data_IF_704288076371
#
_entry.id   IF_704288076371
#
_cell.length_a   1.000
_cell.length_b   1.000
_cell.length_c   1.000
_cell.angle_alpha   90.00
_cell.angle_beta   90.00
_cell.angle_gamma   90.00
#
_symmetry.space_group_name_H-M   'P 1'
#
loop_
_entity.id
_entity.type
_entity.pdbx_description
1 polymer ?
#
# COMPACT_ATOMS: atom_id res chain seq x y z
N UNK A 1 -28.88 15.58 -6.09
CA UNK A 1 -27.98 15.00 -5.42
C UNK A 1 -26.81 14.86 -6.28
N UNK A 2 -25.92 15.91 -6.52
CA UNK A 2 -25.20 16.35 -7.43
C UNK A 2 -23.68 16.84 -7.22
N UNK A 3 -23.27 16.55 -6.43
CA UNK A 3 -21.80 17.21 -6.23
C UNK A 3 -20.92 16.59 -5.71
N UNK A 4 -21.24 15.01 -5.11
CA UNK A 4 -20.88 14.08 -4.82
C UNK A 4 -20.47 13.15 -5.48
N UNK A 5 -21.47 12.38 -6.27
CA UNK A 5 -21.92 11.57 -7.41
C UNK A 5 -21.40 12.41 -8.72
N UNK A 6 -21.26 13.92 -8.84
CA UNK A 6 -20.09 14.37 -9.89
C UNK A 6 -18.62 13.93 -9.90
N UNK A 7 -18.25 14.44 -8.54
CA UNK A 7 -16.64 14.11 -8.20
C UNK A 7 -16.68 12.74 -8.41
N UNK A 8 -17.65 11.64 -7.67
CA UNK A 8 -17.11 10.22 -8.00
C UNK A 8 -17.15 10.03 -9.45
N UNK A 9 -17.79 10.34 -10.30
CA UNK A 9 -17.94 9.88 -11.61
C UNK A 9 -16.83 10.98 -12.69
N UNK A 10 -16.08 11.88 -12.18
CA UNK A 10 -14.95 12.32 -12.89
C UNK A 10 -14.06 11.58 -12.04
N UNK A 11 -13.97 10.90 -11.14
CA UNK A 11 -13.07 10.75 -10.04
C UNK A 11 -12.48 8.89 -10.79
N UNK A 12 -13.48 8.47 -11.12
CA UNK A 12 -13.76 6.86 -10.73
C UNK A 12 -14.84 6.66 -12.05
N UNK A 13 -15.27 7.29 -12.94
CA UNK A 13 -16.62 7.03 -13.77
C UNK A 13 -17.69 7.11 -13.46
N UNK A 14 -18.71 6.78 -14.67
CA UNK A 14 -19.90 6.73 -14.47
C UNK A 14 -21.01 5.20 -13.87
N UNK A 15 -20.11 3.95 -14.28
CA UNK A 15 -20.47 2.92 -13.93
C UNK A 15 -20.06 2.89 -12.04
N UNK A 16 -19.14 3.16 -11.71
CA UNK A 16 -19.06 3.31 -9.98
C UNK A 16 -20.17 4.14 -9.56
N UNK A 17 -20.30 5.30 -9.88
CA UNK A 17 -21.49 6.16 -9.63
C UNK A 17 -22.50 5.87 -9.17
N UNK A 18 -23.16 5.46 -10.40
CA UNK A 18 -24.50 4.41 -10.83
C UNK A 18 -24.51 3.16 -9.97
N UNK A 19 -23.49 2.30 -9.77
CA UNK A 19 -23.41 1.32 -8.60
C UNK A 19 -23.66 1.98 -7.25
N UNK A 20 -22.95 2.42 -7.06
CA UNK A 20 -22.58 3.87 -5.68
C UNK A 20 -23.94 4.04 -5.50
N UNK A 21 -25.05 4.52 -6.66
CA UNK A 21 -26.08 5.51 -5.59
C UNK A 21 -26.83 4.59 -5.67
N UNK A 22 -27.33 3.14 -6.31
CA UNK A 22 -28.38 2.19 -6.33
C UNK A 22 -27.60 1.94 -4.55
N UNK A 23 -27.26 1.48 -4.32
CA UNK A 23 -26.04 1.06 -2.93
C UNK A 23 -26.72 1.86 -1.79
N UNK A 24 -26.47 3.43 -1.99
CA UNK A 24 -26.80 4.14 -1.13
C UNK A 24 -28.39 4.56 -1.15
N UNK A 25 -29.00 4.57 -1.85
CA UNK A 25 -30.74 4.48 -1.96
C UNK A 25 -31.07 3.15 -1.27
N UNK A 26 -30.76 2.21 -1.40
CA UNK A 26 -31.15 1.22 -0.83
C UNK A 26 -30.75 0.53 1.14
N UNK A 27 -29.27 1.21 0.70
CA UNK A 27 -28.73 1.62 2.24
C UNK A 27 -30.08 2.57 2.96
N UNK A 28 -29.81 3.67 2.50
CA UNK A 28 -30.56 4.87 3.17
C UNK A 28 -32.15 4.66 3.45
N UNK A 29 -32.93 3.90 2.87
CA UNK A 29 -34.40 3.36 2.85
C UNK A 29 -34.26 2.09 4.09
N UNK A 30 -33.29 1.30 3.81
CA UNK A 30 -32.92 0.33 5.25
C UNK A 30 -33.44 0.76 6.47
N UNK A 31 -32.73 1.98 6.98
CA UNK A 31 -31.85 2.51 7.62
C UNK A 31 -33.29 3.22 8.22
N UNK A 32 -33.86 3.81 7.59
CA UNK A 32 -35.06 4.69 7.61
C UNK A 32 -36.11 4.22 7.91
N UNK A 33 -36.19 2.54 7.52
CA UNK A 33 -37.57 1.89 8.20
C UNK A 33 -36.94 0.99 9.22
N UNK A 34 -35.59 0.61 9.49
CA UNK A 34 -35.36 0.77 10.93
C UNK A 34 -34.85 1.91 12.14
N UNK A 35 -35.63 3.07 12.03
CA UNK A 35 -35.47 4.24 12.79
C UNK A 35 -33.61 4.36 13.53
N UNK A 36 -33.00 3.77 12.40
CA UNK A 36 -31.06 4.09 12.55
C UNK A 36 -30.92 5.57 12.16
N UNK A 37 -29.85 5.96 13.01
CA UNK A 37 -28.90 6.96 12.08
C UNK A 37 -27.92 6.50 11.02
N UNK A 38 -28.31 7.37 10.29
CA UNK A 38 -27.71 7.28 8.48
C UNK A 38 -26.44 8.18 8.92
N UNK A 39 -25.30 8.03 8.54
CA UNK A 39 -23.81 8.48 8.62
C UNK A 39 -23.91 9.90 7.70
N UNK A 40 -22.71 10.46 8.10
CA UNK A 40 -22.88 12.06 6.81
C UNK A 40 -22.78 11.11 5.23
N UNK A 41 -23.55 12.24 4.79
CA UNK A 41 -23.41 11.75 2.93
C UNK A 41 -22.52 11.46 2.63
N UNK A 42 -21.19 12.40 2.55
CA UNK A 42 -19.89 12.62 1.94
C UNK A 42 -19.02 11.09 2.40
N UNK A 43 -18.91 10.59 3.57
CA UNK A 43 -18.54 9.86 4.55
C UNK A 43 -19.41 8.56 3.47
N UNK A 44 -20.88 8.01 3.52
CA UNK A 44 -21.16 6.91 2.77
C UNK A 44 -20.92 7.12 1.47
N UNK A 45 -20.69 7.74 1.29
CA UNK A 45 -20.75 7.64 -0.55
C UNK A 45 -19.42 7.49 -0.70
N UNK A 46 -17.96 7.74 0.15
CA UNK A 46 -16.45 7.39 0.05
C UNK A 46 -16.70 6.21 0.02
N UNK A 47 -17.77 5.57 1.47
CA UNK A 47 -17.22 4.60 1.81
C UNK A 47 -18.22 3.29 0.72
N UNK A 48 -19.28 3.66 -0.05
CA UNK A 48 -19.92 2.91 -1.03
C UNK A 48 -18.64 2.37 -2.32
N UNK A 49 -17.89 3.96 -2.92
CA UNK A 49 -17.65 4.19 -3.86
C UNK A 49 -15.89 3.31 -3.44
N UNK A 50 -15.64 3.18 -2.20
CA UNK A 50 -14.17 2.33 -2.12
C UNK A 50 -14.63 0.99 -1.87
N UNK A 51 -15.81 0.33 -1.68
CA UNK A 51 -16.34 -0.98 -1.63
C UNK A 51 -16.44 -1.21 -3.11
N UNK A 52 -16.85 -0.54 -3.98
CA UNK A 52 -17.17 -0.69 -5.35
C UNK A 52 -15.61 -1.12 -6.08
N UNK A 53 -14.79 0.41 -6.30
CA UNK A 53 -13.77 0.27 -6.49
C UNK A 53 -12.90 -1.27 -6.41
N UNK A 54 -12.80 -1.36 -4.97
CA UNK A 54 -12.04 -2.84 -4.85
C UNK A 54 -12.56 -3.57 -5.28
N UNK A 55 -13.76 -4.16 -5.60
CA UNK A 55 -14.83 -5.26 -6.24
C UNK A 55 -14.39 -5.24 -7.62
N UNK A 56 -14.16 -4.25 -8.24
CA UNK A 56 -13.55 -4.04 -9.57
C UNK A 56 -11.94 -4.86 -9.62
N UNK A 57 -11.38 -4.57 -8.57
CA UNK A 57 -9.94 -4.87 -8.37
C UNK A 57 -8.73 -3.60 -8.50
N UNK A 58 -9.67 -2.66 -8.50
CA UNK A 58 -8.59 -1.24 -8.64
C UNK A 58 -7.66 -1.34 -7.14
N UNK A 59 -6.72 -0.84 -6.91
CA UNK A 59 -6.03 -0.54 -6.03
C UNK A 59 -6.13 0.91 -5.56
N UNK A 60 -7.21 1.31 -4.73
CA UNK A 60 -7.55 2.72 -3.98
C UNK A 60 -7.18 2.54 -2.64
N UNK A 61 -6.81 3.73 -2.08
CA UNK A 61 -6.77 3.40 -0.55
C UNK A 61 -7.86 4.97 0.07
N UNK A 62 -7.80 4.66 1.11
CA UNK A 62 -8.92 5.69 1.80
C UNK A 62 -8.72 6.87 1.17
N UNK A 63 -7.26 7.31 1.76
CA UNK A 63 -7.07 8.84 1.77
C UNK A 63 -7.81 9.51 0.39
N UNK A 64 -6.96 8.67 -1.23
CA UNK A 64 -7.26 9.49 -2.44
C UNK A 64 -8.84 9.40 -2.25
N UNK A 65 -9.76 8.75 -1.90
CA UNK A 65 -11.42 8.92 -1.74
C UNK A 65 -11.82 9.60 -0.48
N UNK A 66 -10.86 9.99 0.28
CA UNK A 66 -10.93 10.66 1.39
C UNK A 66 -10.89 12.40 0.84
N UNK A 67 -9.75 12.35 0.02
CA UNK A 67 -9.19 13.53 -0.61
C UNK A 67 -10.56 14.59 -1.69
N UNK A 68 -10.66 13.38 -2.45
CA UNK A 68 -11.79 14.06 -2.99
C UNK A 68 -13.13 14.60 -2.79
N UNK A 69 -13.40 13.71 -1.72
CA UNK A 69 -15.09 14.51 -0.45
C UNK A 69 -14.81 15.21 0.08
N UNK A 70 -13.77 16.09 0.77
CA UNK A 70 -13.07 16.48 1.86
C UNK A 70 -13.49 16.07 2.97
N UNK A 71 -13.41 14.58 3.17
CA UNK A 71 -13.81 13.69 4.60
C UNK A 71 -12.65 13.27 5.19
N UNK A 72 -12.59 12.55 6.06
CA UNK A 72 -11.88 11.64 7.06
C UNK A 72 -11.75 10.45 6.33
N UNK A 73 -10.24 9.90 6.20
CA UNK A 73 -10.34 8.53 5.71
C UNK A 73 -10.49 7.66 6.61
N UNK A 74 -10.21 7.91 7.63
CA UNK A 74 -10.76 7.30 8.99
C UNK A 74 -12.51 6.82 9.26
N UNK A 75 -13.04 7.97 9.04
CA UNK A 75 -14.40 7.58 9.49
C UNK A 75 -15.03 7.41 8.21
N UNK A 76 -14.45 6.98 6.79
CA UNK A 76 -14.87 6.44 5.28
C UNK A 76 -14.42 5.16 5.71
N UNK A 77 -12.91 4.34 6.07
CA UNK A 77 -12.78 2.92 6.47
C UNK A 77 -13.71 2.54 7.94
N UNK A 78 -14.46 3.59 8.72
CA UNK A 78 -14.79 2.43 9.89
C UNK A 78 -16.70 2.48 8.99
N UNK A 79 -16.94 3.44 8.19
CA UNK A 79 -18.24 3.55 7.18
C UNK A 79 -18.57 1.87 5.96
N UNK A 80 -17.59 1.60 6.20
CA UNK A 80 -16.97 0.15 4.44
C UNK A 80 -17.06 -1.04 5.29
N UNK A 81 -16.54 -0.69 6.48
CA UNK A 81 -16.00 -2.24 6.82
C UNK A 81 -17.23 -2.17 7.18
N UNK A 82 -19.01 -0.96 8.36
CA UNK A 82 -19.72 -1.64 8.79
C UNK A 82 -20.78 -2.17 7.52
N UNK A 83 -20.50 -0.90 6.60
CA UNK A 83 -21.08 -1.63 5.24
C UNK A 83 -21.12 -3.09 5.01
N UNK A 84 -20.07 -3.47 4.90
CA UNK A 84 -19.48 -4.89 4.20
C UNK A 84 -20.12 -6.15 5.00
N UNK A 85 -19.75 -5.40 6.46
CA UNK A 85 -20.96 -6.51 7.21
C UNK A 85 -21.64 -6.70 7.46
N UNK A 86 -22.59 -5.65 7.49
CA UNK A 86 -24.12 -5.70 7.47
C UNK A 86 -24.74 -6.45 6.11
N UNK A 87 -24.27 -6.21 4.72
CA UNK A 87 -24.43 -6.74 3.55
C UNK A 87 -23.73 -8.24 3.55
N UNK A 88 -23.18 -8.58 4.61
CA UNK A 88 -22.14 -9.89 4.50
C UNK A 88 -21.26 -10.14 3.50
N UNK A 89 -20.70 -9.44 3.19
CA UNK A 89 -19.51 -8.99 2.07
C UNK A 89 -18.40 -9.09 2.84
N UNK A 90 -17.70 -9.73 2.34
CA UNK A 90 -16.09 -9.85 2.76
C UNK A 90 -15.62 -8.26 2.78
N UNK A 91 -14.69 -7.73 3.91
CA UNK A 91 -14.20 -6.34 3.39
C UNK A 91 -13.48 -6.17 2.64
N UNK A 92 -13.32 -5.41 1.58
CA UNK A 92 -12.36 -5.45 0.35
C UNK A 92 -11.26 -5.29 1.03
N UNK A 93 -10.63 -6.15 0.77
CA UNK A 93 -8.78 -6.29 1.00
C UNK A 93 -7.57 -5.66 0.01
N UNK A 94 -7.12 -5.13 0.38
CA UNK A 94 -6.31 -4.91 -0.76
C UNK A 94 -5.09 -5.22 -0.31
N UNK A 95 -4.49 -6.12 -1.43
CA UNK A 95 -3.56 -7.16 -0.97
C UNK A 95 -1.82 -6.05 -0.49
N UNK A 96 -1.26 -6.51 0.75
CA UNK A 96 -0.53 -5.63 1.66
C UNK A 96 0.49 -5.00 1.21
N UNK A 97 1.29 -6.11 -0.04
CA UNK A 97 1.76 -4.98 -1.35
C UNK A 97 1.68 -3.96 -1.88
N UNK A 98 0.20 -4.36 -2.80
CA UNK A 98 -0.39 -3.12 -3.63
C UNK A 98 -0.90 -1.86 -2.55
N UNK A 99 -1.07 -2.67 -1.45
CA UNK A 99 -1.33 -1.12 -0.34
C UNK A 99 -0.10 -0.17 0.14
N UNK A 100 1.03 -1.07 0.10
CA UNK A 100 2.16 -0.40 0.47
C UNK A 100 3.12 0.69 -0.20
N UNK A 101 2.91 -0.13 -1.83
CA UNK A 101 3.26 0.34 -3.19
C UNK A 101 1.77 1.99 -2.97
N UNK A 102 0.70 2.01 -3.19
CA UNK A 102 -0.14 3.01 -2.79
C UNK A 102 -0.19 3.93 -2.50
N UNK A 103 0.43 3.34 -0.87
CA UNK A 103 1.01 4.36 -0.15
C UNK A 103 2.03 5.12 -0.12
N UNK A 104 3.15 4.81 -0.76
CA UNK A 104 4.39 5.39 -1.59
C UNK A 104 4.00 5.92 -2.96
N UNK A 105 3.15 5.77 -3.70
CA UNK A 105 3.12 6.56 -4.55
C UNK A 105 1.91 7.56 -4.28
N UNK A 106 0.86 7.72 -3.18
CA UNK A 106 0.25 8.83 -2.96
C UNK A 106 1.30 9.83 -1.99
N UNK A 107 1.54 9.38 -1.17
CA UNK A 107 2.73 10.35 -0.17
C UNK A 107 4.03 10.75 -0.83
N UNK A 108 4.75 10.32 -1.62
CA UNK A 108 5.95 10.50 -2.28
C UNK A 108 5.77 12.13 -2.75
N UNK A 109 5.22 12.10 -4.07
CA UNK A 109 4.88 13.54 -4.06
C UNK A 109 4.12 14.67 -2.95
N UNK A 110 3.09 13.92 -1.79
CA UNK A 110 2.87 14.86 -0.70
C UNK A 110 3.74 15.38 0.18
N UNK A 111 4.88 14.79 -0.32
CA UNK A 111 6.33 14.87 0.69
C UNK A 111 7.42 15.40 -0.31
N UNK A 112 7.25 16.37 -1.33
CA UNK A 112 8.03 16.19 -2.78
C UNK A 112 9.42 15.82 -3.36
N UNK A 113 8.73 14.59 -3.33
CA UNK A 113 9.49 13.43 -3.91
C UNK A 113 9.21 13.30 -5.49
N UNK A 114 10.13 13.49 -6.20
CA UNK A 114 10.11 13.56 -7.79
C UNK A 114 9.53 11.71 -8.04
N UNK A 115 9.13 11.94 -9.02
CA UNK A 115 8.61 10.38 -9.96
C UNK A 115 9.70 9.36 -9.67
N UNK A 116 10.94 9.90 -10.10
CA UNK A 116 12.17 8.71 -10.01
C UNK A 116 12.11 8.45 -8.50
N UNK A 117 12.46 9.45 -7.54
CA UNK A 117 12.65 9.33 -5.81
C UNK A 117 11.09 8.01 -5.55
N UNK A 118 10.30 8.55 -6.67
CA UNK A 118 9.36 7.63 -5.94
C UNK A 118 9.06 6.22 -6.36
N UNK A 119 9.39 6.22 -7.38
CA UNK A 119 10.00 4.60 -7.98
C UNK A 119 11.18 3.87 -7.11
N UNK A 120 12.42 4.10 -6.62
CA UNK A 120 12.94 4.53 -6.05
C UNK A 120 12.54 3.61 -4.73
N UNK A 121 11.67 4.33 -3.84
CA UNK A 121 10.73 3.89 -2.85
C UNK A 121 10.13 2.72 -3.16
N UNK A 122 9.55 2.37 -3.79
CA UNK A 122 8.77 1.51 -4.63
C UNK A 122 9.84 0.06 -4.65
N UNK A 123 11.01 0.38 -5.79
CA UNK A 123 11.75 -0.76 -6.07
C UNK A 123 12.48 -1.04 -4.59
N UNK A 124 12.43 0.02 -3.70
CA UNK A 124 12.92 -0.70 -2.40
C UNK A 124 12.30 -1.39 -1.15
N UNK A 125 10.99 -1.38 -1.48
CA UNK A 125 9.74 -1.98 -0.84
C UNK A 125 9.89 -3.56 -1.45
N UNK A 126 9.79 -3.55 -2.95
CA UNK A 126 10.03 -5.00 -4.09
C UNK A 126 11.25 -5.49 -3.47
N UNK A 127 12.63 -5.03 -2.95
CA UNK A 127 13.42 -5.69 -2.93
C UNK A 127 13.62 -6.55 -1.35
N UNK A 128 12.55 -6.14 -0.27
CA UNK A 128 12.27 -6.61 0.75
C UNK A 128 11.27 -7.29 1.23
N UNK A 129 9.82 -7.30 0.48
CA UNK A 129 8.75 -7.57 0.04
C UNK A 129 8.67 -8.93 0.78
N UNK A 130 9.38 -9.67 0.79
CA UNK A 130 8.67 -11.19 1.19
C UNK A 130 9.60 -11.44 2.45
N UNK A 131 10.54 -10.54 2.53
CA UNK A 131 11.43 -11.16 4.03
C UNK A 131 10.45 -9.91 5.15
N UNK A 132 10.07 -8.60 5.09
CA UNK A 132 9.14 -7.65 5.31
C UNK A 132 7.62 -8.62 5.89
N UNK A 133 7.45 -9.17 5.10
CA UNK A 133 6.50 -10.14 5.52
C UNK A 133 6.33 -10.93 6.61
N UNK A 134 7.33 -11.46 7.10
CA UNK A 134 7.63 -12.22 8.33
C UNK A 134 7.82 -11.54 9.26
N UNK A 135 8.21 -10.32 9.55
CA UNK A 135 8.41 -8.87 10.56
C UNK A 135 7.48 -8.35 10.37
N UNK A 136 6.71 -7.78 9.76
CA UNK A 136 5.70 -6.79 10.03
C UNK A 136 4.26 -6.31 10.67
N UNK A 137 4.10 -5.53 11.44
CA UNK A 137 2.36 -5.65 11.49
C UNK A 137 2.14 -3.87 10.99
N UNK A 138 2.57 -3.04 10.16
CA UNK A 138 2.13 -2.15 9.91
C UNK A 138 2.38 -1.70 8.28
N UNK A 139 1.12 -0.94 7.56
CA UNK A 139 1.49 -0.44 6.55
C UNK A 139 1.82 0.74 6.00
N UNK A 140 1.82 1.68 6.95
CA UNK A 140 1.82 3.18 7.24
C UNK A 140 3.67 3.33 7.55
N UNK A 141 3.57 2.69 8.49
CA UNK A 141 5.56 2.79 8.90
C UNK A 141 6.33 2.18 7.82
N UNK A 142 5.91 1.06 7.29
CA UNK A 142 6.90 0.28 6.33
C UNK A 142 7.02 1.43 5.01
N UNK A 143 5.74 2.53 4.60
CA UNK A 143 5.64 3.13 3.56
C UNK A 143 6.25 4.36 3.65
N UNK A 144 6.23 4.97 5.15
CA UNK A 144 7.39 6.00 5.61
C UNK A 144 8.62 5.62 5.44
N UNK A 145 9.16 4.54 5.84
CA UNK A 145 10.53 4.01 6.26
C UNK A 145 10.94 4.07 4.29
N UNK A 146 10.39 3.55 3.86
CA UNK A 146 10.79 3.40 1.91
C UNK A 146 10.52 4.14 1.68
N UNK A 147 10.28 5.27 1.73
CA UNK A 147 9.86 7.40 1.48
C UNK A 147 11.09 7.94 1.82
N UNK A 148 11.52 7.06 2.92
CA UNK A 148 12.85 8.03 3.93
C UNK A 148 14.21 7.46 3.30
N UNK A 149 14.12 6.16 3.31
CA UNK A 149 14.92 5.39 3.03
C UNK A 149 15.79 5.80 1.10
N UNK A 150 14.60 5.88 0.38
CA UNK A 150 14.76 5.92 -1.32
C UNK A 150 15.34 7.61 -1.43
N UNK A 151 14.99 8.37 -0.22
CA UNK A 151 15.48 9.85 -0.28
C UNK A 151 16.99 9.97 -0.28
N UNK A 152 17.99 10.66 -1.16
CA UNK A 152 18.87 11.10 -0.87
C UNK A 152 19.79 11.79 -0.18
N UNK A 153 18.93 13.11 0.50
CA UNK A 153 18.49 14.00 0.81
C UNK A 153 18.53 14.30 2.31
N UNK A 154 19.26 14.95 3.36
CA UNK A 154 18.80 15.08 4.87
C UNK A 154 17.74 16.35 4.41
N UNK A 155 16.91 16.34 3.46
CA UNK A 155 15.86 17.11 3.76
C UNK A 155 14.17 16.87 4.41
N UNK A 156 13.70 15.58 4.67
CA UNK A 156 12.90 14.87 5.05
C UNK A 156 13.07 14.34 6.44
N UNK A 157 12.31 14.94 7.60
CA UNK A 157 12.21 14.58 9.20
C UNK A 157 11.89 13.23 9.33
N UNK A 158 11.87 12.53 10.14
CA UNK A 158 10.83 10.99 10.45
C UNK A 158 8.76 12.32 11.15
N UNK A 159 9.43 12.95 11.27
CA UNK A 159 8.40 14.24 11.78
C UNK A 159 7.66 14.25 11.23
N UNK A 160 8.11 14.57 9.68
CA UNK A 160 7.09 15.34 8.60
C UNK A 160 6.54 14.09 8.08
N UNK A 161 7.37 13.15 7.48
CA UNK A 161 6.62 11.48 7.09
C UNK A 161 5.68 10.94 7.99
N UNK A 162 6.04 11.60 9.23
CA UNK A 162 4.91 10.66 10.35
C UNK A 162 4.09 11.26 10.17
N UNK A 163 3.85 12.51 10.47
CA UNK A 163 3.08 13.74 10.08
C UNK A 163 2.10 13.44 8.88
N UNK A 164 2.23 13.51 7.60
CA UNK A 164 1.95 13.32 6.69
C UNK A 164 1.21 11.87 6.11
N UNK A 165 1.71 10.87 6.60
CA UNK A 165 1.83 9.33 6.57
C UNK A 165 0.27 8.86 7.95
N UNK A 166 0.49 9.84 8.29
CA UNK A 166 -0.46 9.30 9.80
C UNK A 166 -0.04 8.29 10.66
N UNK A 167 1.45 8.23 11.34
CA UNK A 167 1.80 7.64 11.43
C UNK A 167 3.00 8.38 12.86
N UNK A 168 4.17 7.84 13.89
CA UNK A 168 4.43 8.05 14.33
C UNK A 168 6.25 7.96 13.91
N UNK A 169 6.62 8.71 14.18
CA UNK A 169 8.36 8.68 14.21
C UNK A 169 8.84 7.72 14.07
N UNK A 170 8.56 7.21 15.87
CA UNK A 170 9.26 5.69 16.49
C UNK A 170 9.06 4.70 15.50
N UNK A 171 7.31 4.54 14.66
CA UNK A 171 7.19 3.24 13.92
C UNK A 171 7.84 3.75 12.46
N UNK A 172 8.00 4.53 12.12
CA UNK A 172 8.82 4.72 10.69
C UNK A 172 10.70 4.39 11.11
N UNK A 173 11.16 4.55 12.18
CA UNK A 173 12.45 4.54 12.86
C UNK A 173 12.66 2.59 13.28
N UNK A 174 11.75 2.30 13.41
CA UNK A 174 11.94 0.56 13.63
C UNK A 174 11.74 0.17 12.64
N UNK A 175 10.67 0.39 11.40
CA UNK A 175 10.47 -0.08 10.33
C UNK A 175 12.09 -0.09 9.07
N UNK A 176 12.48 1.76 9.55
CA UNK A 176 13.89 1.58 8.88
C UNK A 176 14.89 0.53 9.13
N UNK A 177 14.54 0.34 10.75
CA UNK A 177 15.91 -0.56 11.09
C UNK A 177 15.82 -2.12 10.55
N UNK A 178 14.26 -1.91 10.62
CA UNK A 178 13.87 -3.46 9.97
C UNK A 178 14.50 -3.56 8.96
N UNK A 179 14.46 -2.71 8.06
CA UNK A 179 14.32 -2.76 5.99
C UNK A 179 15.63 -3.04 6.30
N UNK A 180 16.62 -1.87 6.68
CA UNK A 180 18.50 -1.99 6.76
C UNK A 180 18.41 -3.43 7.11
N UNK A 181 18.32 -3.98 8.29
CA UNK A 181 18.44 -5.65 8.67
C UNK A 181 18.45 -6.80 7.36
N UNK A 182 16.86 -6.73 6.70
CA UNK A 182 16.82 -7.42 5.78
C UNK A 182 18.10 -7.23 4.33
N UNK A 183 17.87 -6.02 3.81
CA UNK A 183 19.40 -5.41 3.37
C UNK A 183 20.32 -5.64 3.31
N UNK A 184 21.47 -5.93 4.53
CA UNK A 184 21.71 -6.59 4.91
C UNK A 184 22.41 -8.16 4.89
N UNK A 185 21.36 -9.11 5.43
CA UNK A 185 21.22 -10.28 5.06
C UNK A 185 20.52 -10.76 3.61
N UNK A 186 20.42 -9.84 2.93
CA UNK A 186 20.12 -10.02 1.30
C UNK A 186 21.23 -9.57 0.64
N UNK A 187 22.34 -9.08 1.01
CA UNK A 187 23.64 -8.46 0.46
C UNK A 187 24.47 -9.69 1.17
N UNK A 188 24.33 -10.30 2.57
CA UNK A 188 24.81 -11.36 2.78
C UNK A 188 25.01 -12.71 2.06
N UNK A 189 23.88 -12.97 2.05
CA UNK A 189 23.48 -13.75 0.97
C UNK A 189 23.97 -14.65 -0.54
N UNK A 190 23.64 -13.16 -0.77
CA UNK A 190 24.30 -13.19 -2.24
C UNK A 190 25.76 -12.85 -2.18
N UNK A 191 26.75 -12.92 -1.27
CA UNK A 191 27.84 -13.11 -1.45
C UNK A 191 27.92 -14.37 -0.84
N UNK A 192 27.66 -14.94 -0.48
CA UNK A 192 28.10 -16.37 -0.09
C UNK A 192 27.17 -17.32 -1.19
N UNK A 193 26.55 -16.86 -2.20
CA UNK A 193 26.03 -17.85 -3.20
C UNK A 193 27.31 -17.26 -4.18
N UNK A 194 27.53 -16.22 -4.56
CA UNK A 194 28.74 -15.58 -5.51
C UNK A 194 29.98 -16.35 -5.03
N UNK A 195 30.40 -16.38 -3.94
CA UNK A 195 31.21 -17.86 -3.03
C UNK A 195 31.02 -19.22 -3.50
N UNK A 196 29.85 -19.76 -3.19
CA UNK A 196 29.59 -21.10 -3.35
C UNK A 196 29.73 -21.17 -5.02
N UNK A 197 29.21 -20.33 -6.26
CA UNK A 197 29.58 -20.53 -7.51
C UNK A 197 30.71 -20.59 -8.02
N UNK A 198 31.52 -19.93 -7.64
CA UNK A 198 33.35 -19.35 -7.52
C UNK A 198 33.40 -20.35 -7.39
N UNK A 199 33.01 -20.94 -6.36
CA UNK A 199 33.97 -22.62 -6.18
C UNK A 199 33.73 -23.77 -7.07
N UNK A 200 32.21 -23.77 -7.34
CA UNK A 200 31.52 -25.02 -7.75
C UNK A 200 32.47 -25.00 -9.15
N UNK A 201 32.86 -23.66 -10.51
CA UNK A 201 33.67 -23.24 -10.72
C UNK A 201 35.07 -23.61 -11.06
N UNK A 202 35.40 -23.85 -10.31
CA UNK A 202 37.04 -23.94 -9.91
C UNK A 202 37.11 -25.64 -9.48
N UNK A 203 35.94 -26.23 -9.13
CA UNK A 203 35.90 -27.52 -8.83
C UNK A 203 35.31 -28.38 -10.36
N UNK A 204 34.47 -27.79 -11.07
CA UNK A 204 33.95 -28.23 -12.45
C UNK A 204 35.51 -28.15 -13.25
N UNK A 205 36.15 -27.24 -12.86
CA UNK A 205 37.40 -27.05 -14.21
C UNK A 205 38.61 -28.19 -14.02
N UNK A 206 38.94 -28.46 -12.30
CA UNK A 206 39.73 -29.44 -11.87
C UNK A 206 39.28 -30.67 -12.38
N UNK A 207 38.31 -31.09 -12.31
CA UNK A 207 37.19 -32.72 -12.71
C UNK A 207 37.39 -32.41 -14.12
N UNK A 208 37.07 -31.50 -15.17
CA UNK A 208 37.73 -31.41 -16.47
C UNK A 208 38.98 -31.67 -17.08
N UNK A 209 40.24 -31.61 -16.09
CA UNK A 209 40.77 -31.58 -16.18
C UNK A 209 42.10 -32.94 -15.70
N UNK A 210 41.00 -33.83 -15.20
CA UNK A 210 41.13 -35.29 -14.77
C UNK A 210 40.25 -35.80 -15.89
N UNK A 211 39.15 -35.52 -16.54
CA UNK A 211 38.69 -36.44 -18.02
C UNK A 211 39.60 -36.50 -18.87
N UNK A 212 40.30 -35.39 -19.54
CA UNK A 212 41.24 -35.50 -20.46
C UNK A 212 42.75 -35.93 -20.69
N UNK A 213 43.36 -36.97 -19.14
CA UNK A 213 44.17 -37.19 -19.84
C UNK A 213 43.87 -39.00 -20.14
N UNK A 214 44.13 -39.06 -21.29
CA UNK A 214 43.78 -40.28 -21.81
C UNK A 214 45.00 -41.55 -21.30
N UNK A 215 44.70 -42.43 -20.72
CA UNK A 215 45.56 -44.02 -20.22
C UNK A 215 46.27 -44.18 -21.07
#
# INVERSE_FOLDING_TARGET
>A
MDQIYKIIQVDYGKEVADNMLKRYETYTEEKRKEKKRIPRRTALAGALAYIELIKRGEQVIYEEIAESLGEDPRYIAKISTKISREYGEKPPIIPRSAFIKKLISVYGPKLELDEEETKNAISLYDSVEKDIEEYAFAFRPIAGACIYLAEKKDELSLEEISSKIGTTPISIGNSIAQIEEIRQKIKEEEKQESNLQSALKKVLKKLKKFSLKPS
#
